data_IF_992344387462
#
_entry.id   IF_992344387462
#
_cell.length_a   1.000
_cell.length_b   1.000
_cell.length_c   1.000
_cell.angle_alpha   90.00
_cell.angle_beta   90.00
_cell.angle_gamma   90.00
#
_symmetry.space_group_name_H-M   'P 1'
#
loop_
_entity.id
_entity.type
_entity.pdbx_description
1 polymer ?
#
# COMPACT_ATOMS: atom_id res chain seq x y z
N UNK A 1 19.63 23.68 21.38
CA UNK A 1 19.63 23.96 19.74
C UNK A 1 20.11 22.78 18.95
N UNK A 2 18.90 22.30 17.97
CA UNK A 2 19.27 21.03 17.27
C UNK A 2 19.72 21.60 15.66
N UNK A 3 18.73 22.86 15.65
CA UNK A 3 19.17 23.41 14.03
C UNK A 3 20.54 24.01 14.42
N UNK A 4 21.18 24.43 14.88
CA UNK A 4 22.52 25.59 15.18
C UNK A 4 23.52 24.19 15.39
N UNK A 5 23.48 22.92 15.74
CA UNK A 5 24.23 22.06 15.68
C UNK A 5 24.24 21.00 14.43
N UNK A 6 23.04 21.16 13.60
CA UNK A 6 22.86 20.62 12.40
C UNK A 6 23.69 21.62 11.04
N UNK A 7 23.35 22.86 11.33
CA UNK A 7 24.13 23.61 10.37
C UNK A 7 25.21 23.93 10.47
N UNK A 8 26.03 23.85 11.83
CA UNK A 8 27.18 23.64 11.90
C UNK A 8 27.80 22.71 11.12
N UNK A 9 27.15 20.93 11.53
CA UNK A 9 27.84 20.28 10.62
C UNK A 9 27.78 20.43 9.28
N UNK A 10 26.77 20.51 8.50
CA UNK A 10 26.54 20.99 7.59
C UNK A 10 27.38 21.61 6.82
N UNK A 11 27.93 22.92 7.48
CA UNK A 11 29.24 23.71 6.91
C UNK A 11 30.71 23.16 6.79
N UNK A 12 30.35 22.34 8.04
CA UNK A 12 31.74 21.52 8.27
C UNK A 12 32.52 20.46 7.19
N UNK A 13 31.08 20.04 6.95
CA UNK A 13 30.90 18.49 6.46
C UNK A 13 30.06 18.44 4.85
N UNK A 14 29.87 19.49 3.93
CA UNK A 14 29.20 19.49 3.06
C UNK A 14 28.68 18.32 2.29
N UNK A 15 29.91 17.73 1.84
CA UNK A 15 29.86 16.61 1.15
C UNK A 15 29.31 15.39 1.71
N UNK A 16 29.33 15.57 3.25
CA UNK A 16 28.02 14.08 3.66
C UNK A 16 26.66 14.13 3.61
N UNK A 17 26.47 15.77 3.28
CA UNK A 17 24.83 15.64 3.16
C UNK A 17 24.45 16.16 1.61
N UNK A 18 25.71 16.60 0.96
CA UNK A 18 25.24 16.97 -0.60
C UNK A 18 25.59 15.75 -1.27
N UNK A 19 25.53 14.67 -1.52
CA UNK A 19 26.48 13.97 -2.26
C UNK A 19 25.35 13.12 -2.90
N UNK A 20 25.95 12.72 -4.37
CA UNK A 20 24.91 11.71 -5.29
C UNK A 20 25.48 10.66 -4.67
N UNK A 21 24.70 9.62 -4.43
CA UNK A 21 25.13 8.11 -4.08
C UNK A 21 24.33 7.25 -5.77
N UNK A 22 24.95 7.16 -6.37
CA UNK A 22 24.60 6.10 -7.19
C UNK A 22 24.02 4.86 -6.86
N UNK A 23 23.21 4.54 -6.54
CA UNK A 23 22.03 3.58 -6.62
C UNK A 23 22.26 2.73 -7.90
N UNK A 24 23.11 1.81 -7.37
CA UNK A 24 23.84 0.63 -8.56
C UNK A 24 22.57 -0.73 -8.08
N UNK A 25 21.56 -1.09 -9.17
CA UNK A 25 20.72 -2.08 -8.98
C UNK A 25 21.49 -3.07 -9.89
N UNK A 26 21.79 -4.70 -9.76
CA UNK A 26 22.64 -5.81 -10.63
C UNK A 26 21.24 -6.12 -11.10
N UNK A 27 21.79 -7.21 -12.19
CA UNK A 27 20.57 -7.46 -13.09
C UNK A 27 19.99 -8.65 -12.48
N UNK A 28 20.48 -9.30 -10.97
CA UNK A 28 20.10 -10.37 -10.30
C UNK A 28 18.55 -9.46 -9.47
N UNK A 29 19.51 -8.12 -8.65
CA UNK A 29 18.28 -7.75 -7.64
C UNK A 29 17.05 -7.30 -8.64
N UNK A 30 17.31 -6.64 -10.29
CA UNK A 30 16.68 -6.62 -11.41
C UNK A 30 15.31 -7.90 -11.65
N UNK A 31 15.83 -8.81 -11.78
CA UNK A 31 15.19 -10.14 -11.72
C UNK A 31 14.66 -10.95 -11.12
N UNK A 32 14.47 -10.63 -10.00
CA UNK A 32 14.41 -11.34 -8.59
C UNK A 32 13.22 -10.52 -7.98
N UNK A 33 13.35 -8.75 -7.96
CA UNK A 33 11.96 -8.05 -8.03
C UNK A 33 10.83 -8.27 -9.03
N UNK A 34 11.18 -8.71 -10.41
CA UNK A 34 10.26 -8.84 -11.81
C UNK A 34 9.54 -10.38 -11.44
N UNK A 35 10.01 -10.76 -10.55
CA UNK A 35 9.25 -12.38 -9.94
C UNK A 35 8.71 -11.85 -8.66
N UNK A 36 9.11 -11.04 -7.49
CA UNK A 36 7.93 -10.81 -7.07
C UNK A 36 6.60 -9.79 -7.48
N UNK A 37 6.95 -9.19 -7.96
CA UNK A 37 5.66 -8.09 -8.82
C UNK A 37 4.84 -9.47 -9.67
N UNK A 38 5.34 -10.55 -10.40
CA UNK A 38 4.53 -11.23 -11.05
C UNK A 38 3.75 -12.46 -10.22
N UNK A 39 4.31 -12.70 -8.76
CA UNK A 39 3.63 -13.42 -7.96
C UNK A 39 3.04 -12.93 -7.25
N UNK A 40 2.65 -11.09 -6.86
CA UNK A 40 1.91 -10.46 -6.15
C UNK A 40 0.80 -10.43 -7.31
N UNK A 41 0.87 -10.25 -8.38
CA UNK A 41 0.00 -10.44 -9.67
C UNK A 41 -0.87 -11.70 -9.72
N UNK A 42 -0.23 -12.92 -9.70
CA UNK A 42 -0.57 -14.40 -10.03
C UNK A 42 -1.59 -14.40 -8.31
N UNK A 43 -1.61 -13.74 -7.37
CA UNK A 43 -1.72 -13.69 -5.97
C UNK A 43 -3.50 -13.06 -6.00
N UNK A 44 -3.06 -11.78 -6.91
CA UNK A 44 -4.48 -10.86 -6.89
C UNK A 44 -5.35 -11.85 -8.21
N UNK A 45 -4.99 -11.92 -8.97
CA UNK A 45 -5.62 -12.84 -9.93
C UNK A 45 -6.30 -14.11 -9.14
N UNK A 46 -5.40 -15.17 -8.17
CA UNK A 46 -6.41 -15.84 -7.91
C UNK A 46 -7.12 -15.38 -6.60
N UNK A 47 -7.00 -14.55 -5.86
CA UNK A 47 -7.64 -13.91 -5.04
C UNK A 47 -9.44 -13.52 -5.74
N UNK A 48 -9.36 -12.66 -6.78
CA UNK A 48 -10.52 -12.44 -7.95
C UNK A 48 -11.37 -13.18 -8.21
N UNK A 49 -9.91 -14.32 -8.50
CA UNK A 49 -11.37 -15.53 -9.33
C UNK A 49 -11.83 -16.44 -8.20
N UNK A 50 -11.36 -16.40 -6.87
CA UNK A 50 -11.45 -17.33 -5.91
C UNK A 50 -12.52 -17.03 -5.32
N UNK A 51 -12.57 -15.47 -5.41
CA UNK A 51 -13.90 -14.92 -4.53
C UNK A 51 -13.12 -14.94 -2.57
N UNK A 52 -12.09 -15.09 -2.81
CA UNK A 52 -11.03 -15.22 -1.30
C UNK A 52 -10.37 -14.26 -0.99
N UNK A 53 -10.67 -13.67 -0.28
CA UNK A 53 -9.85 -11.90 0.25
C UNK A 53 -9.48 -12.20 1.68
N UNK A 54 -8.03 -12.31 1.91
CA UNK A 54 -7.59 -12.48 3.58
C UNK A 54 -7.45 -10.95 4.04
N UNK A 55 -7.44 -10.89 5.20
CA UNK A 55 -6.96 -9.26 5.47
C UNK A 55 -5.69 -9.57 6.08
N UNK A 56 -5.02 -7.91 6.00
CA UNK A 56 -4.22 -7.82 6.18
C UNK A 56 -3.86 -6.50 7.31
N UNK A 57 -3.79 -6.90 8.86
CA UNK A 57 -4.16 -6.04 10.55
C UNK A 57 -2.93 -5.17 10.31
N UNK A 58 -1.87 -5.66 9.83
CA UNK A 58 -0.35 -3.97 9.61
C UNK A 58 -0.84 -3.25 8.80
N UNK A 59 -1.24 -3.43 7.53
CA UNK A 59 -2.32 -2.29 6.54
C UNK A 59 -3.26 -1.86 7.22
N UNK A 60 -3.89 -2.95 8.20
CA UNK A 60 -5.25 -2.15 8.64
C UNK A 60 -5.04 -1.14 9.48
N UNK A 61 -4.47 -1.14 10.35
CA UNK A 61 -3.61 -0.14 11.53
C UNK A 61 -2.34 1.02 11.35
N UNK A 62 -2.07 1.23 9.96
CA UNK A 62 -0.80 1.75 9.13
C UNK A 62 -1.86 3.34 9.77
N UNK A 63 -0.79 4.20 9.59
CA UNK A 63 -1.12 5.83 9.99
C UNK A 63 -2.43 6.19 9.11
N UNK A 64 -2.71 5.66 7.91
CA UNK A 64 -3.62 6.11 6.93
C UNK A 64 -4.28 4.74 6.65
N UNK A 65 -5.43 4.77 7.34
CA UNK A 65 -6.12 3.73 7.55
C UNK A 65 -7.56 3.58 6.28
N UNK A 66 -7.85 2.52 5.97
CA UNK A 66 -8.81 2.41 4.75
C UNK A 66 -10.08 2.88 5.06
N UNK A 67 -10.62 3.88 4.29
CA UNK A 67 -12.03 4.12 4.39
C UNK A 67 -12.90 3.13 4.48
N UNK A 68 -12.93 2.14 4.73
CA UNK A 68 -14.08 0.79 4.32
C UNK A 68 -13.59 -0.08 5.97
N UNK A 69 -12.52 0.17 7.17
CA UNK A 69 -11.95 -0.62 8.02
C UNK A 69 -13.58 -0.91 8.78
N UNK A 70 -14.08 0.10 9.34
CA UNK A 70 -15.51 -0.45 10.14
C UNK A 70 -16.29 -1.72 9.71
N UNK A 71 -16.71 -0.84 8.40
CA UNK A 71 -17.28 -2.39 7.53
C UNK A 71 -17.18 -3.31 7.91
N UNK A 72 -15.77 -3.59 7.45
CA UNK A 72 -14.74 -4.51 6.97
C UNK A 72 -14.65 -5.32 8.76
N UNK A 73 -14.04 -4.39 9.50
CA UNK A 73 -14.07 -5.20 10.93
C UNK A 73 -15.56 -5.34 11.26
N UNK A 74 -16.54 -4.44 11.39
CA UNK A 74 -17.40 -5.51 11.64
C UNK A 74 -18.31 -6.56 10.82
N UNK A 75 -17.51 -6.71 9.78
CA UNK A 75 -18.26 -8.12 8.82
C UNK A 75 -19.82 -7.59 8.30
N UNK A 76 -19.62 -6.39 8.18
CA UNK A 76 -21.00 -6.07 7.91
C UNK A 76 -21.60 -6.26 6.25
N UNK A 77 -22.45 -7.44 6.12
CA UNK A 77 -22.69 -7.43 4.82
C UNK A 77 -23.01 -6.01 3.78
N UNK A 78 -22.17 -6.02 2.66
CA UNK A 78 -22.56 -4.91 1.44
C UNK A 78 -23.11 -5.88 0.69
N UNK A 79 -24.11 -5.37 0.44
CA UNK A 79 -25.27 -5.84 -1.26
C UNK A 79 -25.94 -4.79 -1.55
N UNK A 80 -26.77 -4.95 -2.68
CA UNK A 80 -27.75 -4.47 -3.30
C UNK A 80 -28.41 -4.14 -2.56
N UNK A 81 -28.85 -4.75 -1.40
CA UNK A 81 -30.40 -4.48 -0.49
C UNK A 81 -29.66 -4.04 0.58
N UNK A 82 -28.71 -4.09 1.06
CA UNK A 82 -27.76 -3.87 2.15
C UNK A 82 -26.21 -2.91 1.95
N UNK A 83 -26.94 -1.29 1.52
CA UNK A 83 -25.85 -0.55 1.37
C UNK A 83 -25.67 0.41 2.75
N UNK A 84 -24.19 0.26 3.14
CA UNK A 84 -23.86 1.50 3.95
C UNK A 84 -24.43 2.69 3.49
N UNK A 85 -24.96 3.44 4.86
CA UNK A 85 -25.14 5.01 4.78
C UNK A 85 -24.16 5.32 4.39
N UNK A 86 -24.42 6.77 3.13
CA UNK A 86 -23.73 7.14 2.28
C UNK A 86 -22.43 6.88 1.53
N UNK A 87 -23.13 5.49 1.55
CA UNK A 87 -22.75 4.87 -0.10
C UNK A 87 -23.44 4.43 -1.07
N UNK A 88 -23.49 4.20 -2.39
CA UNK A 88 -24.40 3.90 -3.76
C UNK A 88 -23.80 3.10 -4.19
N UNK A 89 -24.51 2.09 -4.45
CA UNK A 89 -24.66 0.90 -5.20
C UNK A 89 -24.30 1.37 -7.12
N UNK A 90 -22.90 1.23 -7.46
CA UNK A 90 -22.86 1.45 -8.73
C UNK A 90 -23.67 0.14 -9.98
N UNK A 91 -23.24 -0.95 -9.33
CA UNK A 91 -23.50 -1.98 -9.98
C UNK A 91 -25.05 -2.75 -9.62
N UNK A 92 -26.11 -2.76 -10.76
CA UNK A 92 -26.91 -3.53 -10.70
C UNK A 92 -27.05 -5.13 -10.52
N UNK A 93 -27.89 -5.92 -10.06
CA UNK A 93 -27.94 -6.98 -10.38
C UNK A 93 -28.61 -7.69 -11.39
N UNK A 94 -27.81 -8.52 -11.96
CA UNK A 94 -27.93 -8.85 -13.54
C UNK A 94 -27.30 -7.32 -14.72
N UNK A 95 -26.16 -8.05 -14.75
CA UNK A 95 -25.42 -6.46 -15.26
C UNK A 95 -25.91 -6.57 -17.03
N UNK A 96 -25.89 -5.04 -17.55
CA UNK A 96 -25.62 -5.02 -18.87
C UNK A 96 -23.85 -5.09 -18.75
#
# INVERSE_FOLDING_TARGET
>A
MFGARLLKDITERPEFYFRCIELTRTDAELKAFEQELYDICKNMQFMIRSGRFYTNEHACEATFRCDYIEQCYNRMQVDQDHVPDGFKCIFKKGGE
#
